data_IF_133672102417
#
_entry.id   IF_133672102417
#
_cell.length_a   1.000
_cell.length_b   1.000
_cell.length_c   1.000
_cell.angle_alpha   90.00
_cell.angle_beta   90.00
_cell.angle_gamma   90.00
#
_symmetry.space_group_name_H-M   'P 1'
#
loop_
_entity.id
_entity.type
_entity.pdbx_description
1 polymer ?
#
# COMPACT_ATOMS: atom_id res chain seq x y z
N UNK A 1 9.71 -9.84 9.45
CA UNK A 1 9.81 -8.21 8.80
C UNK A 1 8.44 -7.69 9.83
N UNK A 2 8.90 -6.09 8.80
CA UNK A 2 8.30 -4.87 9.58
C UNK A 2 7.05 -4.36 9.44
N UNK A 3 6.43 -5.27 9.21
CA UNK A 3 4.60 -5.45 9.00
C UNK A 3 4.38 -4.52 10.65
N UNK A 4 3.78 -3.32 10.43
CA UNK A 4 2.98 -3.26 11.59
C UNK A 4 1.24 -3.28 11.88
N UNK A 5 0.57 -3.82 10.72
CA UNK A 5 -0.32 -4.55 11.27
C UNK A 5 -0.71 -6.21 10.68
N UNK A 6 0.05 -6.55 12.51
CA UNK A 6 0.34 -7.65 12.14
C UNK A 6 -0.72 -8.47 12.44
N UNK A 7 -2.29 -8.09 13.39
CA UNK A 7 -3.54 -8.81 12.88
C UNK A 7 -4.37 -9.07 11.86
N UNK A 8 -3.73 -7.87 11.10
CA UNK A 8 -4.35 -8.06 9.57
C UNK A 8 -4.28 -9.02 8.66
N UNK A 9 -2.61 -9.81 9.20
CA UNK A 9 -1.86 -10.79 8.44
C UNK A 9 -3.03 -11.87 8.44
N UNK A 10 -3.84 -12.87 9.01
CA UNK A 10 -5.04 -14.14 8.77
C UNK A 10 -5.69 -13.29 7.75
N UNK A 11 -5.92 -14.32 7.23
CA UNK A 11 -7.04 -14.75 6.27
C UNK A 11 -8.07 -14.38 6.42
N UNK A 12 -8.66 -15.14 7.73
CA UNK A 12 -9.79 -15.05 8.42
C UNK A 12 -9.75 -14.26 10.04
N UNK A 13 -10.67 -13.68 10.38
CA UNK A 13 -10.96 -13.02 11.49
C UNK A 13 -11.86 -13.73 12.33
N UNK A 14 -11.91 -13.69 13.41
CA UNK A 14 -13.27 -14.05 14.21
C UNK A 14 -14.29 -13.02 14.22
N UNK A 15 -13.84 -11.78 14.07
CA UNK A 15 -14.88 -10.83 14.61
C UNK A 15 -15.38 -9.29 13.55
N UNK A 16 -15.29 -10.33 12.11
CA UNK A 16 -15.79 -9.41 11.09
C UNK A 16 -16.53 -8.69 10.80
N UNK A 17 -16.63 -7.77 10.69
CA UNK A 17 -18.30 -6.67 10.61
C UNK A 17 -18.77 -7.03 9.41
N UNK A 18 -19.97 -7.58 9.63
CA UNK A 18 -20.75 -8.47 7.87
C UNK A 18 -20.86 -6.69 6.98
N UNK A 19 -20.67 -7.05 5.43
CA UNK A 19 -20.60 -5.84 5.04
C UNK A 19 -22.13 -5.09 4.98
N UNK A 20 -22.63 -5.93 4.73
CA UNK A 20 -24.33 -5.11 5.17
C UNK A 20 -24.22 -3.85 5.98
N UNK A 21 -23.79 -4.19 7.28
CA UNK A 21 -23.82 -3.01 8.33
C UNK A 21 -22.63 -1.87 7.84
N UNK A 22 -21.67 -2.31 7.22
CA UNK A 22 -20.82 -1.03 6.62
C UNK A 22 -21.15 -0.24 5.82
N UNK A 23 -22.11 -0.76 5.00
CA UNK A 23 -23.17 -0.18 3.72
C UNK A 23 -24.20 0.43 4.47
N UNK A 24 -24.98 -0.21 5.26
CA UNK A 24 -25.96 0.62 6.37
C UNK A 24 -24.84 2.28 7.52
N UNK A 25 -24.02 1.83 7.48
CA UNK A 25 -23.15 2.99 8.11
C UNK A 25 -22.58 4.37 7.38
N UNK A 26 -21.80 3.71 5.80
CA UNK A 26 -21.66 4.85 4.90
C UNK A 26 -23.01 5.35 4.56
N UNK A 27 -24.49 4.71 3.98
CA UNK A 27 -25.44 5.44 4.11
C UNK A 27 -26.22 6.77 4.71
N UNK A 28 -25.39 6.83 6.13
CA UNK A 28 -25.93 7.60 6.81
C UNK A 28 -24.88 8.61 7.05
N UNK A 29 -23.54 8.47 6.38
CA UNK A 29 -22.41 9.23 6.17
C UNK A 29 -22.25 10.18 4.76
N UNK A 30 -23.37 9.82 4.34
CA UNK A 30 -23.68 10.15 2.38
C UNK A 30 -23.71 12.25 3.16
N UNK A 31 -22.97 12.99 2.08
CA UNK A 31 -22.31 14.28 2.23
C UNK A 31 -21.41 14.60 3.37
N UNK A 32 -21.36 13.65 4.59
CA UNK A 32 -20.25 14.25 5.36
C UNK A 32 -19.13 13.27 4.77
N UNK A 33 -18.55 11.96 4.03
CA UNK A 33 -17.49 11.51 3.60
C UNK A 33 -17.38 12.06 2.07
N UNK A 34 -16.31 11.88 1.72
CA UNK A 34 -15.91 11.89 0.56
C UNK A 34 -15.47 10.72 -0.28
N UNK A 35 -14.82 10.30 0.48
CA UNK A 35 -14.20 8.80 -0.49
C UNK A 35 -14.50 7.82 1.21
N UNK A 36 -14.48 6.25 0.33
CA UNK A 36 -13.99 4.87 1.11
C UNK A 36 -12.61 4.27 0.63
N UNK A 37 -11.38 4.00 1.84
CA UNK A 37 -10.35 3.54 1.45
C UNK A 37 -10.64 2.26 1.78
N UNK A 38 -10.55 1.75 0.58
CA UNK A 38 -9.93 0.31 1.36
C UNK A 38 -8.29 -0.01 1.11
N UNK A 39 -8.46 -1.11 2.55
CA UNK A 39 -7.22 -0.99 3.02
C UNK A 39 -6.68 -2.49 3.90
N UNK A 40 -5.98 -3.00 4.76
CA UNK A 40 -5.96 -4.09 5.50
C UNK A 40 -4.36 -4.64 5.07
N UNK A 41 -4.39 -6.12 4.97
CA UNK A 41 -3.08 -6.95 4.42
C UNK A 41 -2.88 -6.53 3.44
N UNK A 42 -3.51 -7.46 2.53
CA UNK A 42 -3.65 -6.67 0.80
C UNK A 42 -4.55 -7.15 -0.01
N UNK A 43 -5.79 -5.74 0.13
CA UNK A 43 -7.05 -5.57 -0.27
C UNK A 43 -7.05 -6.64 -1.72
N UNK A 44 -5.70 -6.53 -2.77
CA UNK A 44 -6.48 -7.34 -4.07
C UNK A 44 -6.23 -8.63 -4.29
N UNK A 45 -6.20 -8.76 -2.67
CA UNK A 45 -6.05 -10.72 -2.57
C UNK A 45 -7.39 -11.20 -1.98
N UNK A 46 -8.38 -10.03 -1.79
CA UNK A 46 -9.57 -10.65 -1.56
C UNK A 46 -10.36 -10.47 -3.00
N UNK A 47 -11.57 -11.70 -2.84
CA UNK A 47 -12.28 -11.76 -4.06
C UNK A 47 -13.28 -10.44 -4.17
N UNK A 48 -13.80 -10.39 -3.30
CA UNK A 48 -14.91 -9.58 -2.38
C UNK A 48 -14.92 -7.56 -3.04
N UNK A 49 -13.25 -7.77 -3.10
CA UNK A 49 -12.55 -6.13 -3.55
C UNK A 49 -13.23 -5.33 -4.54
N UNK A 50 -13.61 -6.68 -6.03
CA UNK A 50 -14.09 -5.85 -7.11
C UNK A 50 -15.42 -5.64 -6.46
N UNK A 51 -16.57 -6.46 -6.34
CA UNK A 51 -17.80 -5.88 -6.04
C UNK A 51 -18.10 -5.17 -5.24
N UNK A 52 -16.88 -4.67 -4.03
CA UNK A 52 -17.29 -3.88 -2.63
C UNK A 52 -16.53 -2.46 -3.41
N UNK A 53 -16.33 -2.19 -4.73
CA UNK A 53 -15.34 -0.96 -5.21
C UNK A 53 -16.71 -0.34 -5.66
N UNK A 54 -17.26 -1.37 -6.55
CA UNK A 54 -18.28 -0.65 -7.68
C UNK A 54 -19.45 -0.71 -6.30
N UNK A 55 -20.37 -1.18 -5.61
CA UNK A 55 -20.90 -0.55 -4.75
C UNK A 55 -20.90 0.36 -4.05
N UNK A 56 -19.55 0.83 -3.29
CA UNK A 56 -19.20 2.26 -2.80
C UNK A 56 -19.25 3.24 -4.15
N UNK A 57 -18.81 2.85 -5.07
CA UNK A 57 -19.13 4.00 -6.45
C UNK A 57 -20.32 4.13 -7.02
N UNK A 58 -21.35 3.06 -6.72
CA UNK A 58 -22.91 3.24 -6.69
C UNK A 58 -23.42 4.11 -5.75
N UNK A 59 -23.32 4.04 -4.59
CA UNK A 59 -23.19 4.64 -3.45
C UNK A 59 -23.12 6.33 -3.62
N UNK A 60 -22.34 6.84 -4.80
CA UNK A 60 -21.80 7.89 -4.88
C UNK A 60 -20.33 8.41 -4.11
N UNK A 61 -19.97 7.60 -3.69
CA UNK A 61 -18.16 8.02 -2.54
C UNK A 61 -17.28 8.01 -3.73
N UNK A 62 -16.28 8.34 -3.88
CA UNK A 62 -15.07 8.05 -4.10
C UNK A 62 -14.17 7.02 -3.66
N UNK A 63 -13.31 6.20 -4.41
CA UNK A 63 -12.81 4.98 -4.02
C UNK A 63 -11.20 5.24 -3.79
N UNK A 64 -10.72 5.00 -2.69
CA UNK A 64 -9.31 4.50 -2.49
C UNK A 64 -8.59 3.66 -2.01
N UNK A 65 -7.48 2.87 -2.88
CA UNK A 65 -6.80 1.88 -1.92
C UNK A 65 -5.53 1.77 -1.30
N UNK A 66 -5.08 0.89 -0.42
CA UNK A 66 -3.89 0.89 0.30
C UNK A 66 -3.39 -0.41 -0.49
N UNK A 67 -2.38 -0.90 -1.36
CA UNK A 67 -1.79 -2.10 -1.92
C UNK A 67 -0.13 -1.80 -2.07
N UNK A 68 0.52 -3.13 -1.69
CA UNK A 68 1.66 -3.56 -2.09
C UNK A 68 1.95 -3.83 -3.55
N UNK A 69 0.97 -4.24 -4.31
CA UNK A 69 0.90 -4.46 -5.68
C UNK A 69 0.94 -5.59 -5.89
N UNK A 70 0.72 -6.90 -5.04
CA UNK A 70 1.45 -8.20 -5.44
C UNK A 70 1.04 -8.71 -6.20
N UNK A 71 -0.55 -8.51 -6.84
CA UNK A 71 -1.10 -9.41 -7.99
C UNK A 71 -1.28 -8.31 -8.82
N UNK A 72 -0.76 -7.83 -10.06
CA UNK A 72 -0.70 -6.67 -10.88
C UNK A 72 -2.05 -6.74 -12.07
N UNK A 73 -2.24 -8.48 -12.08
CA UNK A 73 -3.54 -8.68 -12.74
C UNK A 73 -4.56 -8.44 -12.49
N UNK A 74 -4.76 -8.74 -11.01
CA UNK A 74 -6.11 -7.91 -10.06
C UNK A 74 -6.20 -6.56 -9.45
N UNK A 75 -5.21 -5.97 -9.63
CA UNK A 75 -5.14 -4.53 -9.70
C UNK A 75 -5.62 -3.52 -11.00
N UNK A 76 -4.74 -4.43 -12.30
CA UNK A 76 -5.12 -3.45 -13.58
C UNK A 76 -6.93 -3.98 -13.61
N UNK A 77 -7.82 -4.81 -13.73
CA UNK A 77 -8.84 -5.07 -13.35
C UNK A 77 -9.85 -4.03 -12.74
N UNK A 78 -8.93 -3.70 -10.84
CA UNK A 78 -9.90 -2.49 -10.48
C UNK A 78 -9.63 -0.94 -10.46
N UNK A 79 -8.30 -0.68 -11.32
CA UNK A 79 -7.95 0.58 -11.49
C UNK A 79 -8.89 1.13 -11.88
N UNK A 80 -9.98 0.81 -12.97
CA UNK A 80 -10.93 1.85 -13.65
C UNK A 80 -11.96 2.51 -12.33
N UNK A 81 -11.87 1.65 -11.19
CA UNK A 81 -12.76 1.80 -10.20
C UNK A 81 -11.94 2.58 -9.13
N UNK A 82 -11.12 2.87 -8.94
CA UNK A 82 -10.26 3.79 -8.15
C UNK A 82 -10.28 4.93 -8.30
N UNK A 83 -10.32 5.80 -7.70
CA UNK A 83 -9.99 7.70 -8.22
C UNK A 83 -8.33 8.03 -7.28
N UNK A 84 -8.16 7.01 -6.34
CA UNK A 84 -6.88 7.59 -5.75
C UNK A 84 -5.75 5.78 -5.01
N UNK A 85 -4.81 5.68 -5.28
CA UNK A 85 -4.06 4.63 -4.66
C UNK A 85 -2.93 5.18 -3.83
N UNK A 86 -2.71 4.73 -2.60
CA UNK A 86 -1.30 4.96 -1.59
C UNK A 86 -0.86 3.33 -2.33
N UNK A 87 0.30 3.72 -2.91
CA UNK A 87 0.96 2.58 -3.28
C UNK A 87 2.18 2.18 -2.45
N UNK A 88 2.49 1.24 -2.07
CA UNK A 88 3.52 0.58 -0.91
C UNK A 88 4.40 -0.15 -1.32
N UNK A 89 5.39 1.09 -2.24
CA UNK A 89 6.90 0.55 -2.87
C UNK A 89 8.19 -0.02 -1.81
N UNK A 90 8.48 -0.95 -1.59
CA UNK A 90 9.20 -1.22 -0.67
C UNK A 90 10.87 -1.34 -0.39
N UNK A 91 11.57 -1.49 -2.17
CA UNK A 91 12.34 -1.72 -2.29
C UNK A 91 12.63 -0.77 -3.81
N UNK A 92 14.10 -0.72 -4.25
CA UNK A 92 14.39 -0.87 -5.78
C UNK A 92 14.95 -2.11 -6.07
N UNK A 93 13.68 -2.65 -7.52
CA UNK A 93 13.49 -4.38 -8.14
C UNK A 93 14.83 -5.42 -7.60
N UNK A 94 15.70 -4.74 -7.79
CA UNK A 94 16.51 -5.64 -7.15
C UNK A 94 16.96 -5.87 -5.82
N UNK A 95 16.56 -5.54 -5.17
CA UNK A 95 16.70 -5.14 -3.40
C UNK A 95 15.36 -6.11 -2.80
N UNK A 96 14.60 -6.04 -3.83
CA UNK A 96 12.68 -6.53 -3.29
C UNK A 96 12.78 -7.69 -2.56
N UNK A 97 13.40 -8.97 -3.43
CA UNK A 97 13.79 -10.10 -2.70
C UNK A 97 14.51 -10.63 -1.26
N UNK A 98 15.41 -9.48 -1.17
CA UNK A 98 15.85 -9.95 0.21
C UNK A 98 15.37 -8.70 1.38
N UNK A 99 14.51 -7.65 0.74
CA UNK A 99 13.37 -6.77 1.66
C UNK A 99 12.64 -7.99 2.23
N UNK A 100 11.35 -8.56 1.13
CA UNK A 100 10.31 -8.91 1.62
C UNK A 100 10.49 -10.61 1.82
N UNK A 101 11.82 -10.97 1.27
CA UNK A 101 11.70 -12.79 1.80
C UNK A 101 11.20 -13.61 0.88
N UNK A 102 10.21 -12.79 -0.45
CA UNK A 102 9.76 -13.63 -1.23
C UNK A 102 10.01 -13.14 -2.56
N UNK A 103 10.15 -14.49 -3.65
CA UNK A 103 11.04 -14.86 -4.78
C UNK A 103 9.96 -13.88 -5.76
N UNK A 104 10.88 -12.94 -6.79
CA UNK A 104 9.79 -12.53 -8.01
C UNK A 104 9.12 -11.31 -7.30
N UNK A 105 9.16 -10.89 -5.96
CA UNK A 105 8.24 -9.65 -5.37
C UNK A 105 8.20 -8.46 -5.77
N UNK A 106 9.67 -8.73 -6.61
CA UNK A 106 10.25 -7.20 -7.27
C UNK A 106 9.39 -7.20 -8.52
N UNK A 107 9.04 -7.85 -9.34
CA UNK A 107 8.50 -8.23 -10.83
C UNK A 107 7.59 -7.69 -10.37
N UNK A 108 6.84 -8.00 -9.63
CA UNK A 108 5.00 -7.83 -9.39
C UNK A 108 4.72 -6.14 -9.26
N UNK A 109 5.60 -6.10 -7.77
CA UNK A 109 5.51 -4.86 -7.61
C UNK A 109 5.66 -3.88 -8.70
N UNK A 110 6.94 -3.50 -9.35
CA UNK A 110 6.87 -2.30 -10.46
C UNK A 110 6.42 -2.93 -11.55
N UNK A 111 5.92 -4.09 -11.90
CA UNK A 111 4.36 -4.09 -12.95
C UNK A 111 3.60 -3.34 -12.47
N UNK A 112 2.88 -3.69 -11.54
CA UNK A 112 2.03 -2.93 -10.20
C UNK A 112 2.21 -1.44 -10.88
N UNK A 113 3.22 -1.20 -10.54
CA UNK A 113 3.78 0.58 -10.32
C UNK A 113 3.31 1.08 -11.29
N UNK A 114 4.03 0.00 -12.70
CA UNK A 114 3.90 0.71 -14.20
C UNK A 114 2.44 0.74 -13.92
N UNK A 115 1.44 0.39 -13.94
CA UNK A 115 0.26 0.40 -14.02
C UNK A 115 -0.63 1.52 -13.65
N UNK A 116 -0.15 1.71 -12.12
CA UNK A 116 -0.60 3.22 -11.50
C UNK A 116 -0.54 3.96 -12.80
N UNK A 117 0.56 4.42 -12.76
CA UNK A 117 1.60 5.37 -13.40
C UNK A 117 0.70 5.39 -14.48
N UNK A 118 0.43 4.45 -15.48
CA UNK A 118 -0.09 4.30 -17.15
C UNK A 118 -1.82 4.57 -16.91
N UNK A 119 -2.54 4.40 -15.65
CA UNK A 119 -3.88 4.49 -15.72
C UNK A 119 -4.62 6.01 -15.47
N UNK A 120 -3.02 6.90 -15.14
CA UNK A 120 -3.81 8.18 -14.73
C UNK A 120 -4.54 8.85 -13.52
N UNK A 121 -4.95 7.53 -12.63
CA UNK A 121 -5.35 8.20 -11.51
C UNK A 121 -4.67 8.50 -10.61
N UNK A 122 -5.16 9.10 -9.29
CA UNK A 122 -4.29 10.03 -8.33
C UNK A 122 -3.72 9.05 -7.42
N UNK A 123 -2.17 9.08 -7.06
CA UNK A 123 -1.52 8.14 -6.57
C UNK A 123 -0.52 8.31 -5.44
N UNK A 124 -0.44 7.80 -4.35
CA UNK A 124 1.47 8.43 -3.67
C UNK A 124 1.67 6.89 -3.69
N UNK A 125 3.11 6.59 -4.25
CA UNK A 125 4.11 5.70 -3.98
C UNK A 125 4.56 6.23 -2.32
N UNK A 126 4.84 5.16 -1.42
CA UNK A 126 5.47 5.24 0.36
C UNK A 126 6.06 4.35 0.17
N UNK A 127 7.33 4.59 0.93
CA UNK A 127 8.25 3.80 1.43
C UNK A 127 8.31 3.34 2.76
N UNK A 128 8.21 2.82 3.79
CA UNK A 128 8.11 2.85 4.88
C UNK A 128 9.73 2.38 5.24
N UNK A 129 10.73 3.04 5.93
CA UNK A 129 12.18 3.04 6.07
C UNK A 129 12.36 2.50 7.42
N UNK A 130 12.91 1.20 7.69
CA UNK A 130 13.82 1.02 8.93
C UNK A 130 15.39 1.25 8.32
N UNK A 131 16.35 2.23 9.19
CA UNK A 131 17.40 2.48 9.39
C UNK A 131 18.31 0.95 8.40
N UNK A 132 17.91 -0.46 9.42
CA UNK A 132 18.77 -1.78 9.17
C UNK A 132 18.19 -2.25 8.21
N UNK A 133 16.84 -1.76 7.89
CA UNK A 133 16.57 -2.52 6.08
C UNK A 133 16.51 -1.35 4.88
N UNK A 134 16.31 -0.54 5.34
CA UNK A 134 16.63 0.14 3.80
C UNK A 134 17.90 1.70 4.24
N UNK A 135 19.06 1.50 3.89
CA UNK A 135 19.96 2.48 4.07
C UNK A 135 20.03 3.14 2.83
N UNK A 136 20.99 4.69 3.19
CA UNK A 136 19.97 5.72 2.60
C UNK A 136 20.98 5.64 0.91
N UNK A 137 21.54 4.40 0.48
CA UNK A 137 21.54 4.15 -1.10
C UNK A 137 20.82 3.44 -1.95
N UNK A 138 20.15 2.48 -0.91
CA UNK A 138 19.33 1.24 -1.39
C UNK A 138 17.41 2.73 -1.54
N UNK A 139 17.64 3.38 -0.71
CA UNK A 139 16.76 4.50 -0.94
C UNK A 139 16.95 5.45 -1.97
N UNK A 140 18.23 5.84 -2.14
CA UNK A 140 18.16 6.60 -3.12
C UNK A 140 18.47 5.83 -4.48
N UNK A 141 18.57 4.52 -4.89
CA UNK A 141 18.48 4.10 -5.62
C UNK A 141 16.83 3.13 -6.16
N UNK A 142 16.14 3.81 -4.85
CA UNK A 142 14.92 3.32 -5.22
C UNK A 142 13.79 4.68 -5.82
N UNK A 143 13.99 5.99 -5.17
CA UNK A 143 13.85 6.76 -5.50
C UNK A 143 14.35 7.45 -6.90
N UNK A 144 15.53 6.86 -7.88
CA UNK A 144 15.71 6.57 -8.62
C UNK A 144 14.77 6.00 -10.23
N UNK A 145 14.92 4.49 -9.80
CA UNK A 145 14.26 4.01 -10.30
C UNK A 145 12.64 4.42 -10.40
N UNK A 146 12.01 4.99 -9.39
CA UNK A 146 10.74 5.84 -9.40
C UNK A 146 10.41 6.44 -10.52
N UNK A 147 11.64 7.88 -10.16
CA UNK A 147 11.74 9.07 -10.87
C UNK A 147 11.69 8.50 -12.54
N UNK A 148 12.81 7.41 -13.08
CA UNK A 148 12.74 7.18 -13.74
C UNK A 148 11.71 5.98 -14.60
N UNK A 149 10.59 5.50 -13.99
CA UNK A 149 9.38 4.97 -14.14
C UNK A 149 8.28 6.31 -14.54
N UNK A 150 8.82 7.47 -14.35
CA UNK A 150 7.79 8.86 -14.33
C UNK A 150 6.61 8.96 -13.04
N UNK A 151 7.17 8.48 -11.47
CA UNK A 151 6.79 8.61 -10.88
C UNK A 151 6.36 10.33 -10.37
N UNK A 152 5.90 11.18 -10.03
CA UNK A 152 5.69 12.23 -9.62
C UNK A 152 5.28 12.33 -8.27
N UNK A 153 4.94 11.34 -7.19
CA UNK A 153 4.51 11.95 -5.74
C UNK A 153 5.18 10.31 -4.99
N UNK A 154 6.21 10.45 -4.51
CA UNK A 154 6.73 9.67 -3.65
C UNK A 154 7.00 10.21 -2.26
N UNK A 155 6.88 9.61 -1.09
CA UNK A 155 6.68 10.10 0.32
C UNK A 155 7.48 8.99 0.62
N UNK A 156 8.54 9.19 2.11
CA UNK A 156 9.09 8.63 2.66
C UNK A 156 8.56 8.36 4.12
N UNK A 157 8.38 7.20 4.72
CA UNK A 157 7.93 6.65 6.35
C UNK A 157 8.30 6.67 6.77
N UNK A 158 8.63 7.16 7.99
CA UNK A 158 9.74 6.37 9.11
C UNK A 158 9.25 5.01 9.43
N UNK A 159 9.65 4.16 9.90
CA UNK A 159 8.64 2.81 10.22
C UNK A 159 8.36 3.26 12.09
N UNK A 160 7.53 2.57 12.16
CA UNK A 160 7.36 3.07 13.97
C UNK A 160 7.40 0.95 14.73
N UNK A 161 8.57 1.66 14.99
CA UNK A 161 8.92 0.17 15.69
C UNK A 161 8.49 -0.41 16.76
N UNK A 162 7.37 0.58 17.41
CA UNK A 162 6.82 -0.39 18.95
C UNK A 162 5.73 -1.19 18.22
N UNK A 163 5.79 -1.84 16.95
CA UNK A 163 4.30 -2.29 16.18
C UNK A 163 5.26 -3.91 14.96
N UNK A 164 6.55 -3.30 15.23
CA UNK A 164 7.05 -4.72 14.42
C UNK A 164 7.35 -6.16 14.75
N UNK A 165 6.76 -6.73 14.11
CA UNK A 165 6.89 -8.62 14.22
C UNK A 165 8.32 -8.53 14.79
N UNK A 166 9.57 -8.07 13.85
CA UNK A 166 10.94 -8.68 14.84
C UNK A 166 11.33 -8.09 15.96
N UNK A 167 11.64 -8.71 16.48
CA UNK A 167 11.85 -8.19 17.92
C UNK A 167 13.53 -6.99 17.81
N UNK A 168 14.12 -7.95 16.88
CA UNK A 168 15.18 -6.95 16.82
C UNK A 168 15.20 -5.66 16.23
N UNK A 169 14.04 -5.41 15.27
CA UNK A 169 13.80 -4.18 14.93
C UNK A 169 13.20 -3.61 15.90
N UNK A 170 12.30 -3.68 17.03
CA UNK A 170 11.91 -3.05 18.53
C UNK A 170 12.94 -2.38 18.64
N UNK A 171 13.91 -2.73 19.11
CA UNK A 171 14.80 -2.31 20.07
C UNK A 171 15.98 -1.14 19.30
N UNK A 172 16.14 -0.93 18.20
CA UNK A 172 16.79 0.07 17.36
C UNK A 172 16.17 1.54 17.97
N UNK A 173 16.42 2.92 18.92
CA UNK A 173 16.72 3.70 18.89
C UNK A 173 16.62 3.94 17.05
N UNK A 174 15.56 4.68 16.73
CA UNK A 174 15.70 5.51 15.32
C UNK A 174 16.51 7.57 15.46
N UNK A 175 17.50 7.28 15.26
CA UNK A 175 18.25 9.17 15.29
C UNK A 175 17.67 9.39 14.33
N UNK A 176 17.66 10.94 14.73
CA UNK A 176 16.52 11.72 13.83
C UNK A 176 17.57 12.35 12.35
N UNK A 177 17.24 10.85 11.06
CA UNK A 177 18.14 12.04 10.06
C UNK A 177 16.96 12.07 9.38
N UNK A 178 17.11 13.39 8.89
CA UNK A 178 15.77 13.98 8.43
C UNK A 178 15.93 13.04 6.20
N UNK A 179 14.78 12.87 6.47
CA UNK A 179 14.37 11.92 4.64
C UNK A 179 14.95 13.17 3.63
N UNK A 180 15.33 12.41 2.43
CA UNK A 180 16.07 13.82 1.38
C UNK A 180 14.46 14.10 0.78
N UNK A 181 14.52 15.22 0.55
CA UNK A 181 13.31 16.07 -0.08
C UNK A 181 13.65 15.65 -1.79
N UNK A 182 12.81 14.95 -2.89
CA UNK A 182 12.86 15.27 -3.42
C UNK A 182 12.52 16.60 -4.60
#
# INVERSE_FOLDING_TARGET
GYCQNTELLPRKTGNAIAWKSVIEKLEKRRGLLDAVVFSGGEPTLQPALLPALQEIRDMGFKTGLHSAGMYPARLKKILPLIDWIGFDIKAAKQDYEIITGVKNSGEKAWESARLVIQSGIDYEFRTTVHPHILNSERLTALARELSALGARKYVIQKCNTSHCLDAELKTTSVENSAPPVL
#
